data_IF_292143277627
#
_entry.id   IF_292143277627
#
_cell.length_a   1.000
_cell.length_b   1.000
_cell.length_c   1.000
_cell.angle_alpha   90.00
_cell.angle_beta   90.00
_cell.angle_gamma   90.00
#
_symmetry.space_group_name_H-M   'P 1'
#
loop_
_entity.id
_entity.type
_entity.pdbx_description
1 polymer ?
#
# COMPACT_ATOMS: atom_id res chain seq x y z
N UNK A 1 4.74 21.11 -20.31
CA UNK A 1 4.08 19.85 -20.66
C UNK A 1 3.03 19.45 -19.64
N UNK A 2 1.94 19.61 -19.83
CA UNK A 2 0.58 18.81 -18.81
C UNK A 2 0.92 17.09 -18.96
N UNK A 3 1.15 16.68 -18.12
CA UNK A 3 1.50 15.70 -17.65
C UNK A 3 0.29 14.58 -17.86
N UNK A 4 0.06 13.90 -19.47
CA UNK A 4 -1.18 12.81 -19.52
C UNK A 4 -0.82 11.69 -18.66
N UNK A 5 -1.42 11.49 -17.64
CA UNK A 5 -1.52 10.34 -16.46
C UNK A 5 -2.91 9.47 -16.88
N UNK A 6 -2.51 9.11 -17.59
CA UNK A 6 -3.85 7.45 -17.59
C UNK A 6 -3.04 6.80 -17.11
N UNK A 7 -2.81 6.61 -15.68
CA UNK A 7 -2.70 5.17 -14.88
C UNK A 7 -4.49 4.96 -14.66
N UNK A 8 -5.32 4.65 -15.06
CA UNK A 8 -6.72 4.64 -14.76
C UNK A 8 -6.70 4.30 -13.50
N UNK A 9 -6.13 3.86 -12.64
CA UNK A 9 -6.50 2.87 -11.67
C UNK A 9 -6.06 4.01 -10.17
N UNK A 10 -5.35 4.95 -10.69
CA UNK A 10 -5.04 6.20 -9.85
C UNK A 10 -6.36 7.26 -8.77
N UNK A 11 -6.53 7.15 -7.67
CA UNK A 11 -7.23 7.64 -6.63
C UNK A 11 -7.46 9.27 -7.79
N UNK A 12 -6.23 9.72 -8.37
CA UNK A 12 -6.77 10.91 -8.95
C UNK A 12 -7.75 11.20 -10.30
N UNK A 13 -7.65 9.87 -10.80
CA UNK A 13 -8.25 9.57 -11.82
C UNK A 13 -9.57 9.33 -11.64
N UNK A 14 -10.12 9.12 -10.27
CA UNK A 14 -11.54 8.59 -10.21
C UNK A 14 -12.77 9.80 -9.64
N UNK A 15 -13.90 9.35 -9.81
CA UNK A 15 -15.22 10.54 -9.33
C UNK A 15 -15.24 10.39 -7.46
N UNK A 16 -15.12 11.58 -7.46
CA UNK A 16 -14.49 12.20 -5.51
C UNK A 16 -15.55 11.24 -4.75
N UNK A 17 -16.56 10.77 -5.26
CA UNK A 17 -17.94 10.37 -4.80
C UNK A 17 -17.54 9.17 -4.59
N UNK A 18 -16.40 8.42 -5.40
CA UNK A 18 -16.34 6.78 -5.01
C UNK A 18 -14.96 7.05 -4.24
N UNK A 19 -13.84 7.88 -4.61
CA UNK A 19 -12.60 7.64 -3.35
C UNK A 19 -13.41 8.02 -2.19
N UNK A 20 -14.27 9.37 -2.27
CA UNK A 20 -14.87 9.05 -0.48
C UNK A 20 -15.89 8.03 -0.16
N UNK A 21 -16.36 7.37 -0.88
CA UNK A 21 -16.91 6.08 -0.80
C UNK A 21 -16.16 4.86 -0.01
N UNK A 22 -14.70 5.03 -0.71
CA UNK A 22 -13.82 4.13 -0.52
C UNK A 22 -13.27 4.59 1.06
N UNK A 23 -12.72 5.79 0.89
CA UNK A 23 -12.33 6.28 1.97
C UNK A 23 -13.49 6.21 3.40
N UNK A 24 -14.47 5.98 3.48
CA UNK A 24 -14.95 5.98 4.09
C UNK A 24 -15.53 4.63 4.86
N UNK A 25 -15.66 3.51 3.98
CA UNK A 25 -15.33 2.02 3.93
C UNK A 25 -14.39 1.60 4.88
N UNK A 26 -13.69 2.21 4.33
CA UNK A 26 -12.14 1.81 4.84
C UNK A 26 -11.92 2.35 6.59
N UNK A 27 -12.76 3.60 7.18
CA UNK A 27 -12.52 3.94 8.27
C UNK A 27 -14.02 3.54 9.19
N UNK A 28 -14.79 3.08 8.27
CA UNK A 28 -16.18 2.14 9.34
C UNK A 28 -15.69 0.51 9.74
N UNK A 29 -14.51 0.14 8.76
CA UNK A 29 -13.75 -0.50 9.02
C UNK A 29 -12.87 -0.76 10.50
N UNK A 30 -12.55 0.37 10.60
CA UNK A 30 -12.22 0.46 11.83
C UNK A 30 -12.63 1.06 13.22
N UNK A 31 -13.97 1.17 12.70
CA UNK A 31 -14.52 1.75 13.94
C UNK A 31 -15.41 0.72 15.28
N UNK A 32 -15.25 -0.40 14.60
CA UNK A 32 -16.04 -1.51 15.39
C UNK A 32 -14.82 -2.22 16.10
N UNK A 33 -13.29 -1.94 16.59
CA UNK A 33 -11.83 -2.08 17.39
C UNK A 33 -11.31 -2.68 16.50
N UNK A 34 -11.10 -1.61 15.95
CA UNK A 34 -9.75 -1.32 14.77
C UNK A 34 -8.33 -1.14 16.01
N UNK A 35 -6.95 -1.83 14.98
CA UNK A 35 -5.58 -1.94 16.10
C UNK A 35 -5.44 -1.22 17.25
N UNK A 36 -6.12 0.28 17.33
CA UNK A 36 -5.94 1.04 18.73
C UNK A 36 -6.87 0.98 19.63
N UNK A 37 -7.75 0.22 19.34
CA UNK A 37 -8.98 -0.05 20.47
C UNK A 37 -8.23 -1.41 20.64
N UNK A 38 -7.15 -2.28 20.52
CA UNK A 38 -6.95 -3.29 20.89
C UNK A 38 -6.29 -3.15 22.20
N UNK A 39 -6.05 -4.51 22.65
CA UNK A 39 -5.29 -4.39 24.19
C UNK A 39 -3.67 -4.39 23.54
N UNK A 40 -2.69 -3.26 24.65
CA UNK A 40 -1.93 -2.76 24.12
C UNK A 40 -0.74 -4.12 23.97
N UNK A 41 -0.82 -5.23 24.93
CA UNK A 41 0.19 -6.25 25.07
C UNK A 41 -0.12 -7.12 23.82
N UNK A 42 -1.09 -7.28 22.86
CA UNK A 42 -1.92 -7.78 22.01
C UNK A 42 -1.04 -7.12 20.93
N UNK A 43 -1.14 -5.86 20.71
CA UNK A 43 -0.82 -4.41 19.86
C UNK A 43 0.87 -5.04 19.70
N UNK A 44 1.09 -4.76 20.57
CA UNK A 44 2.69 -5.18 20.97
C UNK A 44 3.24 -6.61 20.12
N UNK A 45 2.48 -7.52 20.50
CA UNK A 45 2.68 -8.94 19.66
C UNK A 45 2.42 -8.96 17.92
N UNK A 46 1.60 -8.10 17.96
CA UNK A 46 1.32 -8.03 16.66
C UNK A 46 2.26 -7.25 15.66
N UNK A 47 2.83 -6.04 16.26
CA UNK A 47 3.97 -5.12 15.90
C UNK A 47 5.11 -5.40 15.93
N UNK A 48 5.37 -6.85 16.81
CA UNK A 48 5.99 -7.13 16.59
C UNK A 48 6.64 -8.23 15.29
N UNK A 49 5.72 -9.11 15.51
CA UNK A 49 5.55 -10.33 14.47
C UNK A 49 5.21 -9.61 12.84
N UNK A 50 5.00 -8.59 12.81
CA UNK A 50 5.22 -7.77 12.03
C UNK A 50 6.37 -6.85 11.12
N UNK A 51 7.36 -7.03 12.16
CA UNK A 51 8.42 -6.27 11.83
C UNK A 51 9.38 -7.56 12.13
N UNK A 52 9.18 -8.58 12.66
CA UNK A 52 10.21 -10.06 12.23
C UNK A 52 9.76 -10.47 10.84
N UNK A 53 8.33 -10.76 10.24
CA UNK A 53 8.22 -11.26 9.04
C UNK A 53 8.17 -10.13 8.17
N UNK A 54 8.21 -8.67 8.36
CA UNK A 54 9.61 -8.26 7.40
C UNK A 54 10.80 -8.04 7.42
N UNK A 55 11.42 -8.99 6.58
CA UNK A 55 12.63 -9.49 6.68
C UNK A 55 13.75 -8.75 6.54
N UNK A 56 14.05 -7.35 7.70
CA UNK A 56 14.83 -6.23 8.01
C UNK A 56 14.42 -5.10 7.13
N UNK A 57 15.16 -4.38 8.09
CA UNK A 57 14.86 -2.57 6.83
C UNK A 57 15.63 -2.96 5.69
N UNK A 58 14.24 -1.95 5.04
CA UNK A 58 15.45 -2.30 3.41
C UNK A 58 16.58 -1.53 3.41
N UNK A 59 17.65 -2.08 3.45
CA UNK A 59 18.92 -1.46 2.90
C UNK A 59 19.21 -0.46 1.74
N UNK A 60 18.83 0.97 1.66
CA UNK A 60 18.84 1.73 0.36
C UNK A 60 20.11 1.47 -0.23
N UNK A 61 19.97 0.42 -1.70
CA UNK A 61 21.17 -0.44 -2.36
C UNK A 61 21.47 -1.43 -2.23
N UNK A 62 20.61 -2.04 -0.73
CA UNK A 62 20.50 -3.44 -1.07
C UNK A 62 20.03 -4.43 -2.48
N UNK A 63 20.82 -5.40 -2.90
CA UNK A 63 19.98 -6.64 -3.55
C UNK A 63 18.39 -6.30 -3.52
N UNK A 64 17.89 -6.75 -2.24
CA UNK A 64 16.73 -7.13 -1.59
C UNK A 64 15.96 -5.65 -2.09
N UNK A 65 16.26 -4.70 -1.54
CA UNK A 65 15.52 -3.58 -2.14
C UNK A 65 15.54 -3.00 -3.77
N UNK A 66 16.74 -3.47 -4.14
CA UNK A 66 16.59 -3.40 -5.93
C UNK A 66 15.80 -4.35 -6.31
N UNK A 67 15.72 -5.46 -6.03
CA UNK A 67 14.59 -6.85 -6.60
C UNK A 67 13.35 -6.44 -5.95
N UNK A 68 12.75 -5.86 -4.81
CA UNK A 68 11.69 -5.05 -4.32
C UNK A 68 11.18 -4.48 -5.27
N UNK A 69 12.33 -3.28 -5.43
CA UNK A 69 11.70 -2.24 -6.24
C UNK A 69 11.80 -2.83 -8.00
N UNK A 70 12.53 -3.55 -8.46
CA UNK A 70 12.48 -4.07 -9.64
C UNK A 70 11.08 -4.50 -9.93
N UNK A 71 10.49 -5.66 -8.73
CA UNK A 71 9.06 -6.13 -8.71
C UNK A 71 8.30 -5.12 -8.82
N UNK A 72 7.91 -4.23 -7.83
CA UNK A 72 6.88 -2.91 -8.04
C UNK A 72 7.12 -2.51 -9.63
N UNK A 73 8.51 -2.23 -10.22
CA UNK A 73 8.89 -1.55 -10.87
C UNK A 73 7.58 -2.31 -11.76
N UNK A 74 8.19 -3.42 -12.04
CA UNK A 74 7.67 -4.86 -13.06
C UNK A 74 6.11 -4.36 -12.91
N UNK A 75 5.38 -4.85 -11.71
CA UNK A 75 4.29 -4.87 -11.50
C UNK A 75 3.15 -3.98 -12.05
N UNK A 76 3.90 -2.39 -11.51
CA UNK A 76 3.78 -1.17 -12.24
C UNK A 76 3.77 -1.08 -13.50
N UNK A 77 4.62 -1.87 -14.01
CA UNK A 77 4.73 -1.78 -15.61
C UNK A 77 3.89 -2.86 -16.59
N UNK A 78 3.68 -4.02 -15.91
CA UNK A 78 2.83 -4.71 -16.65
C UNK A 78 1.17 -4.45 -16.43
N UNK A 79 1.13 -2.91 -16.95
CA UNK A 79 -0.18 -2.54 -17.27
C UNK A 79 0.52 -1.95 -18.99
N UNK A 80 0.65 -2.77 -20.27
CA UNK A 80 0.48 -2.47 -21.90
C UNK A 80 1.76 -2.31 -22.06
N UNK A 81 2.36 -3.52 -22.64
CA UNK A 81 3.24 -3.61 -23.86
C UNK A 81 2.84 -4.68 -24.62
N UNK A 82 1.42 -4.76 -25.45
CA UNK A 82 1.55 -5.25 -26.50
C UNK A 82 1.74 -4.18 -27.78
N UNK A 83 2.64 -4.83 -28.60
CA UNK A 83 2.85 -4.66 -29.61
C UNK A 83 3.51 -5.72 -30.39
#
# INVERSE_FOLDING_TARGET
>A
MPSNTKNPGNFANRPKEEVQAIASKGGHASHSGGFANMDPEKQHNIASKGGHASSGKFEKGSEKAREAGRKGGKAAGREQHTE
#
